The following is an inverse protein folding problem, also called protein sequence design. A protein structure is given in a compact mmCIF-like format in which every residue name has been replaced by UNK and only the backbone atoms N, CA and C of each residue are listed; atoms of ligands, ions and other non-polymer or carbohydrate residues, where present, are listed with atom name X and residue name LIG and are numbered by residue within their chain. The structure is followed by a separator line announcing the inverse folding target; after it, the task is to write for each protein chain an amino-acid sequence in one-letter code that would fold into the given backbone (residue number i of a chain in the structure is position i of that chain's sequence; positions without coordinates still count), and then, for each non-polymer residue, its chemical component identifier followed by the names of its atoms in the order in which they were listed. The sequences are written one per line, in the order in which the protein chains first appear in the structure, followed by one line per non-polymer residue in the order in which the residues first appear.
data_IF_451002727897
#
_entry.id   IF_451002727897
#
_cell.length_a   1.000
_cell.length_b   1.000
_cell.length_c   1.000
_cell.angle_alpha   90.00
_cell.angle_beta   90.00
_cell.angle_gamma   90.00
#
_symmetry.space_group_name_H-M   'P 1'
#
loop_
_entity.id
_entity.type
_entity.pdbx_description
1 polymer ?
#
# COMPACT_ATOMS: atom_id res chain seq x y z
N UNK A 1 16.50 -2.34 -4.52
CA UNK A 1 15.29 -1.41 -4.50
C UNK A 1 14.19 -1.97 -5.03
N UNK A 2 12.42 -1.15 -4.35
CA UNK A 2 11.65 -1.98 -5.11
C UNK A 2 10.94 -1.23 -5.79
N UNK A 3 11.60 -1.10 -7.03
CA UNK A 3 10.99 0.16 -7.76
C UNK A 3 9.35 -0.15 -8.52
N UNK A 4 8.71 0.78 -8.87
CA UNK A 4 7.40 0.55 -9.58
C UNK A 4 7.75 0.01 -10.88
N UNK A 5 7.34 -1.48 -11.26
CA UNK A 5 7.78 -1.34 -12.44
C UNK A 5 6.81 -0.50 -14.24
N UNK A 6 5.72 0.12 -13.31
CA UNK A 6 5.01 1.40 -14.58
C UNK A 6 6.07 2.23 -14.97
N UNK A 7 6.79 2.94 -13.35
CA UNK A 7 7.03 4.12 -13.76
C UNK A 7 8.29 4.56 -12.79
N UNK A 8 9.08 3.22 -12.21
CA UNK A 8 10.66 3.25 -11.90
C UNK A 8 10.38 4.21 -10.29
N UNK A 9 9.05 4.67 -9.88
CA UNK A 9 9.31 5.24 -8.50
C UNK A 9 9.66 4.76 -7.62
N UNK A 10 10.03 5.44 -6.76
CA UNK A 10 10.67 4.87 -5.39
C UNK A 10 10.14 4.76 -4.42
N UNK A 11 8.33 5.35 -4.32
CA UNK A 11 7.43 5.84 -3.08
C UNK A 11 6.60 5.00 -3.41
N UNK A 12 6.94 3.80 -2.39
CA UNK A 12 5.88 2.73 -2.15
C UNK A 12 5.27 2.26 -1.25
N UNK A 13 3.98 2.22 -0.81
CA UNK A 13 3.05 2.31 0.17
C UNK A 13 2.85 0.39 0.17
N UNK A 14 2.48 0.30 1.91
CA UNK A 14 2.15 -1.47 1.82
C UNK A 14 0.25 -1.32 1.98
N UNK A 15 -0.30 -2.27 1.15
CA UNK A 15 -2.03 -2.27 1.22
C UNK A 15 -1.67 -3.00 2.14
N UNK A 16 -3.03 -2.47 2.90
CA UNK A 16 -3.24 -2.92 4.07
C UNK A 16 -4.91 -3.06 3.82
N UNK A 17 -5.15 -4.56 3.71
CA UNK A 17 -6.34 -4.89 3.25
C UNK A 17 -6.75 -5.58 5.06
N UNK A 18 -8.50 -5.57 4.72
CA UNK A 18 -9.48 -6.05 5.84
C UNK A 18 -9.47 -4.74 6.90
N UNK A 19 -9.93 -5.21 8.42
CA UNK A 19 -10.62 -4.27 9.07
C UNK A 19 -9.13 -4.33 10.49
N UNK A 20 -8.18 -3.08 10.19
CA UNK A 20 -7.33 -2.99 11.03
C UNK A 20 -7.46 -2.96 12.42
N UNK A 21 -6.96 -3.20 13.20
CA UNK A 21 -7.30 -2.16 14.55
C UNK A 21 -6.43 -0.90 14.33
N UNK A 22 -7.63 0.28 14.09
CA UNK A 22 -6.75 1.38 13.98
C UNK A 22 -6.21 1.94 15.28
N UNK A 23 -5.17 2.85 15.52
CA UNK A 23 -4.01 2.85 15.86
C UNK A 23 -3.43 4.65 15.56
N UNK A 24 -3.02 5.52 16.64
CA UNK A 24 -2.09 6.47 16.27
C UNK A 24 -1.15 6.37 15.37
N UNK A 25 0.02 5.22 15.72
CA UNK A 25 0.47 4.79 14.57
C UNK A 25 0.41 4.30 13.72
N UNK A 26 -0.86 3.48 13.47
CA UNK A 26 -1.69 3.43 12.14
C UNK A 26 -1.35 4.63 11.47
N UNK A 27 -2.00 5.57 11.73
CA UNK A 27 -2.90 6.72 11.22
C UNK A 27 -1.45 8.19 10.99
N UNK A 28 -0.43 7.56 11.49
CA UNK A 28 0.61 8.13 11.17
C UNK A 28 1.47 7.49 9.63
N UNK A 29 1.26 6.28 9.90
CA UNK A 29 1.73 5.43 8.48
C UNK A 29 0.88 6.14 7.58
N UNK A 30 -0.20 6.30 7.72
CA UNK A 30 -1.35 6.60 6.67
C UNK A 30 -0.82 7.60 6.32
N UNK A 31 -0.92 8.68 7.26
CA UNK A 31 -0.19 10.27 6.85
C UNK A 31 0.89 10.77 5.95
N UNK A 32 1.96 9.57 6.06
CA UNK A 32 3.42 9.33 6.11
C UNK A 32 3.17 8.69 4.30
N UNK A 33 1.51 8.27 3.85
CA UNK A 33 2.06 7.17 2.69
C UNK A 33 2.45 6.15 2.86
N UNK A 34 3.16 5.48 3.75
CA UNK A 34 3.71 4.18 4.21
C UNK A 34 2.41 3.51 3.96
N UNK A 35 1.53 3.69 4.41
CA UNK A 35 0.47 2.55 4.24
C UNK A 35 -0.94 2.98 3.24
N UNK A 36 -1.47 2.49 2.42
CA UNK A 36 -2.88 2.59 2.01
C UNK A 36 -3.39 1.75 2.29
N UNK A 37 -5.03 2.00 2.15
CA UNK A 37 -6.26 0.67 2.50
C UNK A 37 -6.29 0.41 1.59
N UNK A 38 -6.75 -0.94 1.23
CA UNK A 38 -7.36 -2.05 0.06
C UNK A 38 -8.38 -2.06 -0.46
N UNK A 39 -8.96 -2.30 0.75
CA UNK A 39 -10.72 -2.81 0.96
C UNK A 39 -10.39 -3.51 2.25
N UNK A 40 -12.26 -3.99 2.57
CA UNK A 40 -12.65 -4.90 3.70
C UNK A 40 -12.39 -6.26 3.40
N UNK A 41 -12.60 -6.50 1.99
CA UNK A 41 -12.11 -8.14 1.34
C UNK A 41 -10.62 -8.43 1.49
N UNK A 42 -10.44 -9.70 1.96
CA UNK A 42 -9.19 -10.18 1.64
C UNK A 42 -9.22 -11.35 1.10
N UNK A 43 -7.89 -11.57 0.08
CA UNK A 43 -7.99 -12.73 -0.90
C UNK A 43 -6.53 -12.91 -1.11
N UNK A 44 -6.58 -14.49 -1.53
CA UNK A 44 -4.78 -14.71 -1.99
C UNK A 44 -4.85 -14.18 -2.85
N UNK A 45 -5.61 -13.26 -4.10
CA UNK A 45 -4.92 -12.49 -4.99
C UNK A 45 -4.84 -10.64 -4.70
N UNK A 46 -4.68 -10.20 -3.55
CA UNK A 46 -4.92 -8.51 -3.79
C UNK A 46 -3.61 -8.31 -3.93
N UNK A 47 -3.55 -7.19 -4.42
CA UNK A 47 -1.83 -6.46 -3.64
C UNK A 47 -1.71 -6.03 -3.11
N UNK A 48 -0.43 -6.02 -2.88
CA UNK A 48 0.27 -5.82 -1.88
C UNK A 48 1.41 -4.11 -1.44
N UNK A 49 1.16 -3.83 -2.77
CA UNK A 49 2.01 -2.88 -2.75
C UNK A 49 1.37 -1.85 -3.79
N UNK A 50 1.50 -0.25 -3.45
CA UNK A 50 0.81 0.24 -4.18
C UNK A 50 1.70 1.69 -4.24
N UNK A 51 1.83 1.67 -5.51
CA UNK A 51 3.56 3.17 -6.23
C UNK A 51 2.65 4.70 -5.73
N UNK A 52 3.09 5.36 -4.71
CA UNK A 52 2.51 6.91 -4.64
C UNK A 52 2.85 7.60 -5.67
N UNK A 53 3.76 7.38 -6.82
CA UNK A 53 3.44 8.30 -8.00
C UNK A 53 2.72 8.19 -9.58
N UNK A 54 2.41 7.00 -9.42
CA UNK A 54 1.26 6.46 -10.15
C UNK A 54 0.41 5.68 -9.86
N UNK A 55 -0.08 5.51 -9.05
CA UNK A 55 -1.21 4.83 -8.69
C UNK A 55 -1.04 3.13 -9.02
N UNK A 56 0.27 2.39 -9.58
CA UNK A 56 0.09 1.06 -10.05
C UNK A 56 -0.23 0.09 -8.83
N UNK A 57 -1.06 -0.43 -8.22
CA UNK A 57 -0.69 -1.51 -7.34
C UNK A 57 -0.46 -2.75 -7.92
N UNK A 58 0.61 -3.51 -6.98
CA UNK A 58 1.50 -4.79 -7.87
C UNK A 58 1.34 -5.61 -6.57
N UNK A 59 2.39 -6.83 -6.95
CA UNK A 59 2.64 -7.81 -5.82
C UNK A 59 4.36 -7.63 -6.11
N UNK A 60 4.60 -8.43 -4.94
CA UNK A 60 6.35 -8.67 -5.18
C UNK A 60 6.79 -10.27 -5.10
#
# INVERSE_FOLDING_TARGET
MNECPKCGGEDIAIILWGLPKFSEELENKVKQKKIVFGGCVVSRNDPQLECNDCGLRFRK
#
